data_IF_519958425859
#
_entry.id   IF_519958425859
#
_cell.length_a   1.000
_cell.length_b   1.000
_cell.length_c   1.000
_cell.angle_alpha   90.00
_cell.angle_beta   90.00
_cell.angle_gamma   90.00
#
_symmetry.space_group_name_H-M   'P 1'
#
loop_
_entity.id
_entity.type
_entity.pdbx_description
1 polymer ?
#
# COMPACT_ATOMS: atom_id res chain seq x y z
N UNK A 1 26.30 -7.67 8.67
CA UNK A 1 24.86 -7.52 8.74
C UNK A 1 24.11 -6.76 7.45
N UNK A 2 25.08 -6.13 6.93
CA UNK A 2 23.56 -4.94 5.86
C UNK A 2 23.41 -5.99 4.74
N UNK A 3 24.18 -7.32 4.05
CA UNK A 3 24.00 -8.14 3.55
C UNK A 3 22.57 -9.44 2.94
N UNK A 4 21.73 -9.19 4.48
CA UNK A 4 20.71 -9.96 4.29
C UNK A 4 19.64 -9.30 3.93
N UNK A 5 18.90 -7.97 3.89
CA UNK A 5 17.99 -7.17 3.82
C UNK A 5 17.60 -7.05 2.02
N UNK A 6 18.75 -7.26 1.29
CA UNK A 6 18.33 -6.94 -0.06
C UNK A 6 18.39 -8.08 -0.95
N UNK A 7 18.29 -9.06 -0.12
CA UNK A 7 17.71 -10.61 -0.87
C UNK A 7 16.21 -10.81 -0.61
N UNK A 8 15.42 -9.68 0.29
CA UNK A 8 13.70 -10.44 0.38
C UNK A 8 13.09 -9.39 -0.69
N UNK A 9 13.27 -8.58 -1.39
CA UNK A 9 13.01 -7.89 -2.22
C UNK A 9 13.07 -8.94 -3.66
N UNK A 10 14.02 -9.87 -3.76
CA UNK A 10 14.66 -10.06 -5.21
C UNK A 10 13.64 -11.73 -5.33
N UNK A 11 12.52 -11.49 -4.41
CA UNK A 11 11.70 -13.16 -4.34
C UNK A 11 10.63 -13.44 -4.06
N UNK A 12 10.09 -11.51 -3.64
CA UNK A 12 8.53 -11.41 -3.49
C UNK A 12 7.05 -11.78 -4.57
N UNK A 13 7.13 -13.07 -4.60
CA UNK A 13 5.99 -13.67 -5.62
C UNK A 13 4.75 -12.98 -5.64
N UNK A 14 4.19 -12.16 -4.57
CA UNK A 14 3.12 -11.01 -4.38
C UNK A 14 3.34 -10.17 -4.92
N UNK A 15 4.39 -9.60 -5.67
CA UNK A 15 4.32 -8.51 -6.34
C UNK A 15 3.93 -8.47 -8.20
N UNK A 16 4.21 -9.83 -8.92
CA UNK A 16 3.69 -9.89 -9.66
C UNK A 16 2.55 -9.79 -10.18
N UNK A 17 1.25 -10.92 -9.10
CA UNK A 17 -0.18 -10.97 -9.52
C UNK A 17 -0.71 -9.90 -8.57
N UNK A 18 -0.76 -8.90 -8.89
CA UNK A 18 -0.81 -7.83 -7.60
C UNK A 18 -1.35 -6.47 -8.75
N UNK A 19 -1.94 -6.74 -9.85
CA UNK A 19 -2.71 -5.43 -10.81
C UNK A 19 -3.94 -6.19 -11.46
N UNK A 20 -4.66 -6.39 -10.81
CA UNK A 20 -6.13 -6.09 -10.74
C UNK A 20 -7.43 -6.78 -9.49
N UNK A 21 -7.22 -7.94 -9.37
CA UNK A 21 -8.38 -8.46 -8.65
C UNK A 21 -8.14 -9.19 -7.26
N UNK A 22 -6.68 -9.37 -6.89
CA UNK A 22 -6.77 -9.68 -5.61
C UNK A 22 -7.03 -8.68 -4.28
N UNK A 23 -6.63 -7.67 -4.71
CA UNK A 23 -6.31 -6.52 -4.57
C UNK A 23 -7.53 -5.85 -3.89
N UNK A 24 -8.39 -5.47 -4.84
CA UNK A 24 -10.18 -5.56 -4.88
C UNK A 24 -11.22 -6.41 -4.41
N UNK A 25 -10.47 -7.35 -3.84
CA UNK A 25 -10.70 -8.45 -3.04
C UNK A 25 -10.55 -8.14 -1.37
N UNK A 26 -8.99 -7.38 -1.33
CA UNK A 26 -8.41 -7.50 -0.03
C UNK A 26 -9.47 -6.69 0.69
N UNK A 27 -10.15 -5.13 -0.33
CA UNK A 27 -10.04 -3.65 0.60
C UNK A 27 -11.24 -3.12 -0.30
N UNK A 28 -12.53 -3.90 -0.12
CA UNK A 28 -13.78 -3.75 -1.17
C UNK A 28 -14.40 -2.16 -0.81
N UNK A 29 -14.26 -1.67 0.27
CA UNK A 29 -14.89 -0.37 0.81
C UNK A 29 -13.51 0.60 -0.22
N UNK A 30 -12.35 0.46 -0.33
CA UNK A 30 -11.65 1.33 -1.06
C UNK A 30 -12.30 1.78 -2.58
N UNK A 31 -12.96 0.30 -3.04
CA UNK A 31 -13.70 -0.02 -4.61
C UNK A 31 -15.00 0.15 -4.95
N UNK A 32 -16.06 0.45 -3.81
CA UNK A 32 -17.26 0.47 -4.02
C UNK A 32 -17.36 1.84 -4.74
N UNK A 33 -17.16 1.92 -5.96
CA UNK A 33 -17.53 3.08 -6.61
C UNK A 33 -18.99 3.78 -6.62
N UNK A 34 -18.91 5.02 -6.02
CA UNK A 34 -20.52 5.74 -6.53
C UNK A 34 -20.92 6.03 -7.62
N UNK A 35 -22.13 4.81 -7.67
CA UNK A 35 -22.63 5.07 -9.08
C UNK A 35 -23.65 6.55 -9.59
N UNK A 36 -22.80 6.92 -11.19
CA UNK A 36 -23.01 7.92 -11.46
C UNK A 36 -24.15 7.38 -12.36
N UNK A 37 -25.42 7.94 -12.26
CA UNK A 37 -26.67 7.46 -13.44
C UNK A 37 -26.61 8.26 -14.38
N UNK A 38 -27.24 7.71 -16.03
CA UNK A 38 -26.99 8.44 -16.77
C UNK A 38 -27.38 9.63 -17.21
N UNK A 39 -26.99 10.65 -18.26
CA UNK A 39 -27.62 12.39 -18.80
C UNK A 39 -28.04 12.24 -19.88
N UNK A 40 -29.52 12.54 -19.35
CA UNK A 40 -30.29 13.57 -19.85
C UNK A 40 -31.63 13.47 -20.21
N UNK A 41 -32.26 14.67 -20.16
CA UNK A 41 -34.19 15.09 -20.33
C UNK A 41 -34.15 16.00 -19.57
N UNK A 42 -34.05 16.95 -20.89
CA UNK A 42 -34.93 18.50 -21.10
C UNK A 42 -36.08 19.00 -19.81
N UNK A 43 -35.65 19.93 -19.08
CA UNK A 43 -36.39 21.12 -19.41
C UNK A 43 -36.07 22.49 -18.16
N UNK A 44 -36.28 23.47 -19.20
CA UNK A 44 -36.79 25.10 -18.08
C UNK A 44 -37.66 24.62 -17.55
N UNK A 45 -37.83 25.79 -16.89
CA UNK A 45 -37.23 27.35 -16.44
C UNK A 45 -36.88 26.70 -14.56
N UNK A 46 -36.51 27.88 -13.65
CA UNK A 46 -36.66 29.75 -13.75
C UNK A 46 -36.01 29.91 -12.84
N UNK A 47 -35.39 31.40 -11.97
CA UNK A 47 -34.83 32.14 -11.58
C UNK A 47 -34.79 32.92 -10.49
N UNK A 48 -34.45 32.58 -9.11
CA UNK A 48 -34.87 33.16 -8.16
C UNK A 48 -33.64 33.35 -6.52
N UNK A 49 -32.93 34.71 -6.91
CA UNK A 49 -32.63 35.02 -5.57
C UNK A 49 -31.74 34.76 -4.95
N UNK A 50 -30.41 34.80 -4.27
CA UNK A 50 -29.30 35.51 -3.52
C UNK A 50 -29.21 34.88 -2.06
N UNK A 51 -28.18 34.80 -1.44
CA UNK A 51 -26.78 34.75 -1.55
C UNK A 51 -25.57 33.45 -1.46
N UNK A 52 -24.51 34.22 -1.31
CA UNK A 52 -23.06 34.17 -1.17
C UNK A 52 -23.05 31.98 -0.09
N UNK A 53 -21.98 31.31 -0.94
CA UNK A 53 -21.70 30.26 -0.56
C UNK A 53 -19.60 30.23 -1.62
N UNK A 54 -18.98 30.33 -1.70
CA UNK A 54 -17.25 30.36 -2.26
C UNK A 54 -17.04 28.65 -2.63
N UNK A 55 -18.25 28.02 -3.42
CA UNK A 55 -17.92 26.70 -3.92
C UNK A 55 -17.08 26.65 -5.18
N UNK A 56 -16.26 25.55 -5.16
CA UNK A 56 -14.71 25.51 -6.42
C UNK A 56 -15.46 25.18 -8.00
N UNK A 57 -15.87 26.04 -8.57
CA UNK A 57 -16.30 25.73 -9.68
C UNK A 57 -15.64 24.17 -10.13
N UNK A 58 -16.49 23.38 -10.61
CA UNK A 58 -15.96 22.25 -11.49
C UNK A 58 -16.16 22.36 -12.88
N UNK A 59 -14.99 22.90 -13.21
CA UNK A 59 -14.87 23.11 -14.65
C UNK A 59 -15.62 21.81 -15.71
N UNK A 60 -16.04 21.58 -16.34
CA UNK A 60 -16.85 20.47 -17.23
C UNK A 60 -16.35 20.44 -18.77
N UNK A 61 -15.43 20.48 -18.67
CA UNK A 61 -14.22 20.10 -20.08
C UNK A 61 -14.74 18.30 -20.10
N UNK A 62 -14.62 18.54 -21.36
CA UNK A 62 -14.54 16.86 -22.03
C UNK A 62 -12.61 16.28 -21.65
N UNK A 63 -12.65 15.31 -20.65
CA UNK A 63 -11.11 14.59 -20.24
C UNK A 63 -10.53 14.26 -20.84
N UNK A 64 -9.70 15.51 -21.82
CA UNK A 64 -8.11 14.74 -22.33
C UNK A 64 -7.65 13.72 -21.46
N UNK A 65 -7.10 12.35 -21.72
CA UNK A 65 -6.12 11.70 -20.91
C UNK A 65 -5.63 12.49 -20.47
N UNK A 66 -4.62 12.58 -19.14
CA UNK A 66 -3.69 13.76 -18.84
C UNK A 66 -2.69 12.93 -18.73
N UNK A 67 -2.38 11.65 -19.32
CA UNK A 67 -1.49 10.63 -19.72
C UNK A 67 -1.10 9.93 -21.09
N UNK A 68 -2.01 11.27 -21.95
CA UNK A 68 -1.65 10.80 -24.06
C UNK A 68 -0.56 11.50 -24.04
N UNK A 69 0.25 10.31 -24.89
CA UNK A 69 1.51 10.38 -25.26
C UNK A 69 2.91 10.13 -24.27
N UNK A 70 2.01 9.65 -23.16
CA UNK A 70 2.89 9.41 -22.24
C UNK A 70 3.45 7.81 -22.16
N UNK A 71 5.05 7.19 -21.70
CA UNK A 71 5.11 5.82 -21.91
C UNK A 71 5.00 5.48 -20.29
N UNK A 72 3.28 4.86 -20.67
CA UNK A 72 3.34 4.00 -19.04
C UNK A 72 4.05 3.20 -18.52
N UNK A 73 4.94 2.23 -19.71
CA UNK A 73 5.58 1.74 -18.61
C UNK A 73 6.61 1.78 -18.50
N UNK A 74 7.18 2.50 -18.79
CA UNK A 74 8.53 3.54 -18.08
C UNK A 74 8.24 4.21 -17.05
N UNK A 75 6.99 4.94 -16.86
CA UNK A 75 6.30 5.25 -15.32
C UNK A 75 6.31 4.03 -14.40
N UNK A 76 5.87 2.93 -14.57
CA UNK A 76 5.68 1.96 -14.48
C UNK A 76 7.11 0.95 -13.74
N UNK A 77 8.17 1.33 -14.48
CA UNK A 77 9.38 1.08 -14.26
C UNK A 77 9.93 1.89 -13.22
N UNK A 78 9.61 3.05 -13.32
CA UNK A 78 10.03 3.87 -12.66
C UNK A 78 9.49 3.96 -11.23
N UNK A 79 8.34 3.99 -10.88
CA UNK A 79 7.43 3.44 -9.90
C UNK A 79 8.13 2.28 -9.25
N UNK A 80 8.05 0.97 -9.79
CA UNK A 80 8.75 -0.03 -9.37
C UNK A 80 10.39 0.58 -8.57
N UNK A 81 11.13 1.01 -9.25
CA UNK A 81 12.36 1.73 -8.92
C UNK A 81 12.06 2.35 -7.20
N UNK A 82 11.25 3.21 -7.55
CA UNK A 82 10.92 4.16 -5.93
C UNK A 82 10.42 2.99 -5.54
N UNK A 83 9.64 2.29 -5.60
CA UNK A 83 8.94 1.51 -4.14
C UNK A 83 10.21 0.49 -3.95
N UNK A 84 10.98 -0.41 -4.63
CA UNK A 84 12.32 -1.22 -4.00
C UNK A 84 13.29 -0.27 -3.73
N UNK A 85 13.49 1.41 -3.65
CA UNK A 85 14.45 1.98 -3.06
C UNK A 85 13.86 3.00 -1.70
N UNK A 86 12.57 2.03 -1.29
CA UNK A 86 11.48 2.48 -0.77
C UNK A 86 11.81 4.06 -0.48
N UNK A 87 11.53 4.95 -1.60
CA UNK A 87 11.08 6.07 -1.18
C UNK A 87 10.35 6.87 -0.60
N UNK A 88 9.13 6.07 -0.27
CA UNK A 88 7.99 6.18 0.54
C UNK A 88 8.23 6.66 1.84
N UNK A 89 9.68 6.11 2.34
CA UNK A 89 9.85 5.98 3.46
C UNK A 89 10.22 7.99 4.03
N UNK A 90 10.69 8.99 3.30
CA UNK A 90 10.91 10.43 3.40
C UNK A 90 9.79 10.74 3.57
N UNK A 91 9.62 11.22 5.33
CA UNK A 91 8.39 11.87 5.80
C UNK A 91 8.07 13.28 5.08
N UNK A 92 9.25 13.97 4.77
CA UNK A 92 8.46 15.38 3.64
C UNK A 92 8.28 14.81 2.64
N UNK A 93 8.65 14.03 1.68
CA UNK A 93 8.45 13.52 0.42
C UNK A 93 6.68 14.18 -0.07
N UNK A 94 7.21 14.59 -0.95
CA UNK A 94 5.69 15.26 -1.29
C UNK A 94 4.73 14.58 -2.56
N UNK A 95 3.85 15.03 -3.54
CA UNK A 95 3.57 14.94 -4.91
C UNK A 95 4.52 15.49 -5.94
N UNK A 96 5.03 16.54 -5.74
CA UNK A 96 5.61 17.24 -6.88
C UNK A 96 6.84 16.17 -6.65
N UNK A 97 7.60 15.94 -5.95
CA UNK A 97 8.97 15.03 -5.65
C UNK A 97 8.81 13.83 -6.30
N UNK A 98 7.51 13.59 -5.76
CA UNK A 98 7.33 11.78 -6.42
C UNK A 98 7.07 11.77 -7.72
N UNK A 99 6.47 12.92 -8.17
CA UNK A 99 6.18 12.71 -9.55
C UNK A 99 7.26 13.57 -10.75
N UNK A 100 8.57 13.95 -9.83
CA UNK A 100 9.73 13.77 -10.52
C UNK A 100 10.48 12.18 -10.64
N UNK A 101 10.15 11.67 -9.87
CA UNK A 101 10.64 10.11 -9.36
C UNK A 101 9.81 9.32 -10.62
N UNK A 102 8.92 9.62 -10.54
CA UNK A 102 8.12 8.61 -12.23
C UNK A 102 8.00 9.20 -12.98
N UNK A 103 8.35 10.41 -13.28
CA UNK A 103 8.68 10.62 -14.62
C UNK A 103 7.55 11.97 -14.95
N UNK A 104 6.75 12.02 -13.87
CA UNK A 104 5.54 12.95 -14.38
C UNK A 104 5.27 14.57 -14.20
N UNK A 105 4.87 14.84 -14.73
CA UNK A 105 4.04 15.98 -13.81
C UNK A 105 3.36 15.96 -12.55
N UNK A 106 3.11 16.85 -11.65
CA UNK A 106 2.51 17.23 -10.41
C UNK A 106 0.70 16.54 -10.68
N UNK A 107 0.71 17.48 -11.98
CA UNK A 107 -0.76 16.60 -12.04
C UNK A 107 -0.96 15.58 -12.94
N UNK A 108 -0.48 14.97 -13.66
CA UNK A 108 -0.40 13.78 -14.22
C UNK A 108 -0.32 12.05 -13.17
N UNK A 109 0.72 13.21 -11.97
CA UNK A 109 0.75 12.01 -10.87
C UNK A 109 -0.30 11.62 -10.46
N UNK A 110 -0.87 12.85 -9.72
CA UNK A 110 -2.04 13.10 -9.14
C UNK A 110 -3.09 12.13 -10.00
N UNK A 111 -3.23 12.33 -11.53
CA UNK A 111 -4.19 11.81 -11.90
C UNK A 111 -3.95 10.04 -12.12
N UNK A 112 -2.12 9.91 -12.34
CA UNK A 112 -2.10 8.02 -12.30
C UNK A 112 -2.54 7.38 -11.17
N UNK A 113 -2.24 8.25 -10.06
CA UNK A 113 -2.56 7.81 -8.90
C UNK A 113 -3.96 7.02 -8.61
N UNK A 114 -4.74 8.61 -8.94
CA UNK A 114 -6.36 8.06 -9.26
C UNK A 114 -6.65 7.19 -9.92
N UNK A 115 -6.48 7.14 -11.05
CA UNK A 115 -6.87 6.77 -12.01
C UNK A 115 -6.54 5.43 -12.55
N UNK A 116 -5.33 5.02 -12.09
CA UNK A 116 -4.93 3.66 -12.32
C UNK A 116 -4.37 2.58 -11.22
N UNK A 117 -4.40 3.72 -10.02
CA UNK A 117 -3.91 2.55 -8.49
C UNK A 117 -5.10 2.93 -7.68
N UNK A 118 -6.55 4.10 -7.99
CA UNK A 118 -7.46 4.64 -7.30
C UNK A 118 -7.02 4.52 -5.82
N UNK A 119 -5.96 5.44 -5.90
CA UNK A 119 -5.26 6.35 -4.69
C UNK A 119 -5.30 7.50 -4.35
N UNK A 120 -5.45 7.69 -3.70
CA UNK A 120 -4.71 9.66 -3.15
C UNK A 120 -3.27 9.39 -3.18
N UNK A 121 -2.32 10.22 -2.96
CA UNK A 121 -0.79 10.55 -3.24
C UNK A 121 -1.01 10.06 -1.27
N UNK A 122 -1.45 10.96 -0.46
CA UNK A 122 -1.24 10.52 1.20
C UNK A 122 -1.80 8.87 1.74
N UNK A 123 -2.78 8.06 0.42
CA UNK A 123 -2.98 6.70 0.56
C UNK A 123 -2.12 5.89 -0.04
N UNK A 124 -1.82 6.30 -1.22
CA UNK A 124 -0.27 5.69 -1.84
C UNK A 124 0.57 5.08 -0.77
N UNK A 125 1.03 6.55 -0.26
CA UNK A 125 2.46 6.45 1.01
C UNK A 125 1.87 5.40 2.39
N UNK A 126 0.99 5.95 2.72
CA UNK A 126 0.36 5.23 4.03
C UNK A 126 0.08 3.36 3.65
N UNK A 127 -0.56 3.55 3.00
CA UNK A 127 -0.33 2.24 1.98
C UNK A 127 1.38 1.06 2.60
N UNK A 128 2.07 1.71 1.25
CA UNK A 128 3.43 1.28 1.37
C UNK A 128 4.29 1.41 2.68
N UNK A 129 3.84 2.41 3.84
CA UNK A 129 4.10 2.68 5.01
C UNK A 129 3.92 1.35 6.11
N UNK A 130 2.77 1.19 5.93
CA UNK A 130 2.15 0.54 6.53
C UNK A 130 2.33 -0.67 6.31
N UNK A 131 2.42 -1.17 5.55
CA UNK A 131 3.16 -2.61 5.15
C UNK A 131 4.95 -2.77 5.35
N UNK A 132 5.21 -1.75 5.37
CA UNK A 132 6.95 -2.18 6.10
C UNK A 132 6.95 -1.56 7.41
N UNK A 133 5.78 -1.13 7.83
CA UNK A 133 6.00 -1.43 9.49
C UNK A 133 5.29 -3.01 9.79
N UNK A 134 4.52 -3.74 9.34
CA UNK A 134 4.44 -4.84 9.45
C UNK A 134 5.71 -5.81 9.04
N UNK A 135 6.46 -5.50 8.01
CA UNK A 135 7.72 -6.21 8.13
C UNK A 135 8.56 -6.02 9.02
N UNK A 136 8.48 -4.67 9.88
CA UNK A 136 9.93 -4.19 10.71
C UNK A 136 9.34 -4.85 11.72
N UNK A 137 7.87 -4.87 12.37
CA UNK A 137 7.66 -5.75 13.67
C UNK A 137 7.92 -7.49 13.40
N UNK A 138 7.85 -8.05 12.37
CA UNK A 138 8.18 -9.23 12.56
C UNK A 138 9.69 -9.83 12.87
N UNK A 139 10.40 -8.50 12.13
CA UNK A 139 11.95 -8.66 12.29
C UNK A 139 12.71 -7.73 13.90
N UNK A 140 11.90 -6.77 14.25
CA UNK A 140 11.88 -6.52 15.60
C UNK A 140 11.22 -6.62 16.61
N UNK A 141 10.24 -7.47 17.08
CA UNK A 141 9.72 -7.66 17.70
C UNK A 141 9.53 -6.97 19.04
N UNK A 142 10.76 -6.80 19.83
CA UNK A 142 10.81 -6.15 21.06
C UNK A 142 11.16 -4.24 21.03
N UNK A 143 10.63 -4.16 19.66
CA UNK A 143 10.65 -2.42 19.59
C UNK A 143 9.52 -1.86 19.78
N UNK A 144 9.70 -0.75 20.27
CA UNK A 144 8.51 0.01 20.31
C UNK A 144 7.52 0.41 19.41
N UNK A 145 6.74 0.10 18.95
CA UNK A 145 5.73 0.12 17.90
C UNK A 145 5.53 2.00 17.58
N UNK A 146 5.69 2.84 17.82
CA UNK A 146 5.83 3.98 17.70
C UNK A 146 7.46 4.37 17.14
N UNK A 147 8.37 4.01 17.46
CA UNK A 147 9.32 4.14 16.65
C UNK A 147 9.74 3.20 15.29
N UNK A 148 9.16 2.18 15.19
CA UNK A 148 8.77 1.62 14.16
C UNK A 148 8.09 2.19 13.06
N UNK A 149 7.19 3.08 13.25
CA UNK A 149 6.18 4.05 12.37
C UNK A 149 7.36 4.93 12.17
N UNK A 150 7.44 5.69 12.68
CA UNK A 150 8.70 7.22 12.44
C UNK A 150 9.78 6.61 11.49
N UNK A 151 10.16 5.27 11.75
CA UNK A 151 11.41 4.74 11.19
C UNK A 151 10.78 4.16 10.20
N UNK A 152 9.83 4.24 9.40
CA UNK A 152 9.11 3.77 8.10
C UNK A 152 8.18 5.27 7.84
N UNK A 153 8.45 6.36 8.19
CA UNK A 153 7.81 7.68 7.37
C UNK A 153 7.05 8.19 8.15
N UNK A 154 6.56 7.45 9.39
CA UNK A 154 5.03 8.01 9.96
C UNK A 154 5.75 9.59 11.02
N UNK A 155 5.59 10.56 10.21
CA UNK A 155 5.54 12.01 11.57
C UNK A 155 4.75 12.04 12.65
N UNK A 156 3.94 11.25 12.74
CA UNK A 156 3.54 11.22 14.15
C UNK A 156 2.15 9.84 14.13
N UNK A 157 2.01 9.74 15.53
CA UNK A 157 1.54 8.38 16.14
C UNK A 157 -0.20 9.08 15.88
N UNK A 158 -0.70 9.78 15.37
CA UNK A 158 -2.16 9.85 14.63
C UNK A 158 -2.14 10.17 13.31
N UNK A 159 -0.73 9.82 12.73
CA UNK A 159 -1.01 9.96 10.89
C UNK A 159 -1.06 8.21 11.53
N UNK A 160 -0.11 7.84 11.38
CA UNK A 160 0.08 6.15 12.01
C UNK A 160 -1.13 5.40 12.26
N UNK A 161 -1.83 5.82 13.51
CA UNK A 161 -3.12 5.11 14.12
C UNK A 161 -4.31 5.45 12.86
N UNK A 162 -4.59 6.40 12.10
CA UNK A 162 -5.34 6.79 11.17
C UNK A 162 -5.05 5.53 9.94
N UNK A 163 -3.69 5.20 9.92
CA UNK A 163 -3.66 4.59 8.68
C UNK A 163 -3.37 2.73 8.99
N UNK A 164 -3.28 2.21 10.13
CA UNK A 164 -3.68 1.38 10.69
C UNK A 164 -4.74 1.12 10.52
N UNK A 165 -5.48 1.81 11.33
CA UNK A 165 -7.47 1.67 10.95
C UNK A 165 -8.00 1.72 9.22
N UNK A 166 -7.43 2.47 8.67
CA UNK A 166 -7.43 2.27 7.18
C UNK A 166 -7.61 1.22 6.24
N UNK A 167 -5.99 1.06 6.30
CA UNK A 167 -5.35 -0.55 5.83
C UNK A 167 -5.36 -1.74 6.46
N UNK A 168 -5.38 -1.83 7.31
CA UNK A 168 -6.00 -3.26 8.26
C UNK A 168 -6.90 -3.42 9.21
N UNK A 169 -8.22 -2.51 9.45
CA UNK A 169 -9.04 -2.17 10.37
C UNK A 169 -8.82 -2.63 11.56
N UNK A 170 -7.34 -2.50 12.12
CA UNK A 170 -6.67 -3.05 13.52
C UNK A 170 -6.08 -1.69 14.00
N UNK A 171 -6.39 -1.48 15.33
CA UNK A 171 -5.48 -0.48 16.21
C UNK A 171 -3.86 -0.79 15.90
N UNK A 172 -3.00 0.16 16.16
CA UNK A 172 -1.63 -0.02 16.13
C UNK A 172 -1.02 -1.51 17.39
N UNK A 173 -1.85 -1.66 18.81
CA UNK A 173 -1.55 -2.43 19.22
C UNK A 173 -2.60 -3.58 18.63
N UNK A 174 -3.52 -4.19 18.34
CA UNK A 174 -3.81 -5.09 17.92
C UNK A 174 -3.54 -5.27 16.74
N UNK A 175 -2.81 -4.77 15.78
CA UNK A 175 -2.07 -5.10 14.15
C UNK A 175 -0.93 -6.05 15.07
N UNK A 176 0.39 -5.12 15.87
CA UNK A 176 1.55 -5.55 16.89
C UNK A 176 1.05 -7.08 17.37
N UNK A 177 -0.27 -7.01 18.09
CA UNK A 177 -0.54 -8.63 18.52
C UNK A 177 -1.24 -9.72 17.43
N UNK A 178 -1.68 -9.44 16.59
CA UNK A 178 -2.35 -9.77 15.70
C UNK A 178 -0.85 -10.76 14.41
N UNK A 179 0.00 -9.89 14.65
CA UNK A 179 1.39 -10.40 14.01
C UNK A 179 2.07 -11.62 14.31
N UNK A 180 1.90 -11.64 15.73
CA UNK A 180 2.86 -12.46 16.24
C UNK A 180 2.10 -13.58 16.80
N UNK A 181 0.33 -13.72 16.85
CA UNK A 181 -0.17 -14.94 16.55
C UNK A 181 -0.39 -15.57 16.01
N UNK A 182 0.46 -14.88 14.28
CA UNK A 182 -0.01 -15.21 13.18
C UNK A 182 1.68 -16.49 12.92
N UNK A 183 2.65 -15.92 13.52
CA UNK A 183 3.46 -15.99 13.32
C UNK A 183 3.72 -17.39 14.54
N UNK A 184 3.53 -17.26 15.76
CA UNK A 184 3.44 -18.66 16.57
C UNK A 184 2.69 -19.54 16.24
N UNK A 185 1.12 -19.49 15.64
CA UNK A 185 0.47 -20.60 14.73
C UNK A 185 0.95 -21.31 13.51
N UNK A 186 2.03 -20.64 13.04
CA UNK A 186 2.68 -21.64 11.87
C UNK A 186 3.99 -22.01 11.93
N UNK A 187 4.61 -22.56 13.21
CA UNK A 187 5.82 -23.03 14.12
C UNK A 187 5.23 -24.07 14.57
N UNK A 188 4.09 -24.73 14.50
CA UNK A 188 3.49 -25.75 15.10
C UNK A 188 3.28 -26.89 14.23
N UNK A 189 4.45 -27.74 13.37
CA UNK A 189 4.18 -29.09 13.22
C UNK A 189 5.62 -30.09 14.20
N UNK A 190 5.91 -30.70 14.43
CA UNK A 190 6.60 -31.72 15.06
C UNK A 190 7.88 -32.37 14.67
N UNK A 191 9.47 -31.23 15.16
CA UNK A 191 10.25 -32.70 14.65
C UNK A 191 10.31 -33.23 16.28
N UNK A 192 9.82 -34.37 15.90
CA UNK A 192 10.17 -35.52 16.75
C UNK A 192 10.63 -37.16 16.10
N UNK A 193 12.01 -36.19 15.19
CA UNK A 193 12.67 -37.51 14.83
C UNK A 193 12.72 -38.81 15.62
N UNK A 194 12.24 -40.42 14.98
CA UNK A 194 12.83 -41.07 15.51
C UNK A 194 14.16 -41.49 15.75
N UNK A 195 14.71 -41.92 17.14
CA UNK A 195 16.26 -42.69 17.03
C UNK A 195 16.25 -43.55 16.48
N UNK A 196 17.47 -43.28 16.18
CA UNK A 196 18.26 -44.18 14.85
C UNK A 196 19.38 -45.48 15.89
N UNK A 197 18.35 -46.08 16.37
CA UNK A 197 19.59 -47.57 17.55
C UNK A 197 18.91 -48.84 17.37
N UNK A 198 18.35 -49.07 15.96
CA UNK A 198 17.54 -50.51 16.16
C UNK A 198 18.04 -51.29 14.75
N UNK A 199 18.83 -50.83 14.19
CA UNK A 199 19.00 -51.62 12.45
C UNK A 199 20.51 -51.82 12.48
N UNK A 200 21.42 -52.79 13.02
CA UNK A 200 22.02 -53.43 13.01
C UNK A 200 23.00 -53.78 14.12
N UNK A 201 21.84 -55.51 14.11
CA UNK A 201 22.70 -56.30 14.81
C UNK A 201 21.58 -57.42 14.29
N UNK A 202 22.25 -58.57 13.65
CA UNK A 202 23.22 -59.36 13.85
C UNK A 202 24.46 -60.34 12.70
N UNK A 203 24.98 -59.88 12.48
CA UNK A 203 26.25 -61.04 11.50
C UNK A 203 27.47 -60.83 12.71
N UNK A 204 27.98 -62.13 13.23
CA UNK A 204 29.16 -62.69 13.60
C UNK A 204 28.95 -63.73 14.61
N UNK A 205 28.47 -64.78 14.53
CA UNK A 205 28.87 -65.78 15.06
C UNK A 205 28.00 -66.76 14.42
#
# INVERSE_FOLDING_TARGET
MIRKISFYYRNNSWFRNLLHDSFRALFPSLFSKVTIPDINKDKEIELETIPEAKETKKYKYPSRDLLEGIDLEKVKTKLNHFLDSKGFIDEELRLPDFATDVGLTTHQASYYLNRYLNMSFTDFLQFHRINEVKNMIRINANFNLLNIALECGFNSASSFHRACIKFTGKSPRDLKKDIFLNESSSNTIPQKSKTQSDFFKDVDS
#
